data_IF_056668916761
#
_entry.id   IF_056668916761
#
_cell.length_a   1.000
_cell.length_b   1.000
_cell.length_c   1.000
_cell.angle_alpha   90.00
_cell.angle_beta   90.00
_cell.angle_gamma   90.00
#
_symmetry.space_group_name_H-M   'P 1'
#
loop_
_entity.id
_entity.type
_entity.pdbx_description
1 polymer ?
#
# COMPACT_ATOMS: atom_id res chain seq x y z
N UNK A 1 5.04 8.07 -5.75
CA UNK A 1 3.47 8.57 -5.53
C UNK A 1 2.85 8.23 -7.04
N UNK A 2 1.78 7.78 -7.21
CA UNK A 2 1.04 7.91 -8.55
C UNK A 2 0.57 9.47 -9.19
N UNK A 3 0.76 10.25 -8.21
CA UNK A 3 0.22 11.82 -8.39
C UNK A 3 1.94 12.83 -8.67
N UNK A 4 2.83 11.68 -8.60
CA UNK A 4 3.93 12.42 -8.72
C UNK A 4 4.76 12.99 -7.71
N UNK A 5 4.38 13.18 -6.21
CA UNK A 5 5.36 13.65 -5.22
C UNK A 5 5.71 11.98 -5.19
N UNK A 6 7.33 12.64 -5.06
CA UNK A 6 8.85 11.92 -5.00
C UNK A 6 8.91 11.36 -3.31
N UNK A 7 9.61 10.26 -2.81
CA UNK A 7 9.89 9.73 -1.70
C UNK A 7 11.34 9.80 -2.05
N UNK A 8 12.76 10.25 -1.84
CA UNK A 8 13.37 10.03 -1.85
C UNK A 8 14.15 9.81 -0.64
N UNK A 9 15.29 8.39 -0.97
CA UNK A 9 15.77 8.06 0.13
C UNK A 9 17.82 8.24 -0.28
N UNK A 10 18.25 8.47 0.18
CA UNK A 10 19.92 8.42 0.03
C UNK A 10 20.24 7.37 1.71
N UNK A 11 20.77 6.00 1.39
CA UNK A 11 21.11 5.19 2.49
C UNK A 11 22.77 5.30 2.57
N UNK A 12 23.03 5.60 3.87
CA UNK A 12 24.36 5.24 4.00
C UNK A 12 25.01 4.67 5.23
N UNK A 13 25.37 3.77 5.11
CA UNK A 13 26.37 2.57 6.03
C UNK A 13 27.32 2.57 6.64
N UNK A 14 27.93 3.00 7.89
CA UNK A 14 29.38 2.98 8.23
C UNK A 14 29.46 1.35 8.73
N UNK A 15 29.95 0.43 8.29
CA UNK A 15 30.18 -1.08 8.34
C UNK A 15 30.87 -0.81 9.61
N UNK A 16 32.06 -0.24 9.76
CA UNK A 16 32.92 0.07 10.96
C UNK A 16 32.11 0.19 12.72
N UNK A 17 30.98 1.21 12.45
CA UNK A 17 30.32 1.51 13.60
C UNK A 17 29.42 0.72 13.85
N UNK A 18 28.77 0.03 12.73
CA UNK A 18 27.79 -0.41 12.46
C UNK A 18 26.40 0.49 12.60
N UNK A 19 26.52 1.57 12.26
CA UNK A 19 25.80 2.57 12.18
C UNK A 19 25.25 2.74 10.44
N UNK A 20 23.62 3.19 10.20
CA UNK A 20 22.93 3.61 8.94
C UNK A 20 22.18 4.79 9.29
N UNK A 21 22.47 5.34 8.21
CA UNK A 21 22.21 7.13 8.16
C UNK A 21 21.24 6.64 7.13
N UNK A 22 19.77 7.30 7.19
CA UNK A 22 18.59 7.00 6.07
C UNK A 22 17.90 8.89 5.67
N UNK A 23 18.37 9.44 4.87
CA UNK A 23 18.16 10.58 4.42
C UNK A 23 17.45 10.68 3.26
N UNK A 24 16.47 11.46 4.02
CA UNK A 24 15.05 11.74 3.25
C UNK A 24 15.34 13.10 2.40
N UNK A 25 15.96 13.72 2.73
CA UNK A 25 15.95 15.41 1.46
C UNK A 25 15.76 14.64 0.18
N UNK A 26 15.53 15.66 -0.07
CA UNK A 26 14.36 15.72 -1.40
C UNK A 26 13.60 15.06 -1.55
N UNK A 27 12.48 14.77 -0.03
CA UNK A 27 11.26 14.15 -0.41
C UNK A 27 10.35 15.44 -0.72
N UNK A 28 9.57 15.24 -1.80
CA UNK A 28 8.57 16.58 -1.73
C UNK A 28 7.66 16.82 -0.87
N UNK A 29 7.42 17.93 -0.56
CA UNK A 29 6.60 18.94 0.11
C UNK A 29 5.22 18.54 0.97
N UNK A 30 4.82 18.90 1.94
CA UNK A 30 3.40 18.58 2.47
C UNK A 30 2.35 18.35 1.40
N UNK A 31 1.65 17.33 0.97
CA UNK A 31 0.54 17.30 0.03
C UNK A 31 -0.99 18.03 0.21
N UNK A 32 -1.74 18.45 -0.41
CA UNK A 32 -3.09 18.53 -0.11
C UNK A 32 -3.78 17.19 -0.60
N UNK A 33 -3.91 16.88 0.22
CA UNK A 33 -4.17 15.54 0.19
C UNK A 33 -4.11 15.06 1.86
N UNK A 34 -4.34 13.28 1.85
CA UNK A 34 -4.57 12.77 3.46
C UNK A 34 -3.44 11.78 3.55
N UNK A 35 -2.25 11.60 2.75
CA UNK A 35 -1.46 10.72 2.47
C UNK A 35 -0.08 11.15 2.93
N UNK A 36 0.24 12.58 3.74
CA UNK A 36 0.71 12.76 4.74
C UNK A 36 1.02 11.98 5.80
N UNK A 37 2.47 11.82 5.85
CA UNK A 37 2.78 10.86 7.10
C UNK A 37 3.44 11.60 8.24
N UNK A 38 2.88 11.58 9.74
CA UNK A 38 3.80 12.00 10.46
C UNK A 38 5.43 11.39 10.62
N UNK A 39 6.42 12.07 11.36
CA UNK A 39 7.82 11.35 10.98
C UNK A 39 7.38 9.82 12.05
N UNK A 40 6.81 9.49 12.66
CA UNK A 40 7.10 8.53 13.38
C UNK A 40 6.28 7.11 12.40
N UNK A 41 5.51 7.23 11.64
CA UNK A 41 4.88 6.64 10.57
C UNK A 41 6.52 6.20 9.76
N UNK A 42 7.25 7.06 9.29
CA UNK A 42 8.67 6.95 8.44
C UNK A 42 9.34 5.82 9.34
N UNK A 43 9.56 6.51 10.64
CA UNK A 43 10.53 5.90 11.89
C UNK A 43 10.15 4.51 11.43
N UNK A 44 8.33 3.93 11.85
CA UNK A 44 8.35 2.63 11.80
C UNK A 44 8.37 1.64 10.73
N UNK A 45 8.51 2.30 9.31
CA UNK A 45 8.56 1.64 8.40
C UNK A 45 9.59 1.60 8.61
N UNK A 46 11.05 2.16 8.33
CA UNK A 46 12.48 2.09 8.92
C UNK A 46 12.78 0.40 9.33
N UNK A 47 12.54 1.09 10.80
CA UNK A 47 12.36 0.04 11.40
C UNK A 47 11.95 -1.59 11.32
N UNK A 48 10.79 -1.45 10.93
CA UNK A 48 10.04 -2.78 10.27
C UNK A 48 11.10 -3.34 9.25
N UNK A 49 11.22 -2.69 8.22
CA UNK A 49 12.55 -2.84 7.15
C UNK A 49 13.66 -4.01 7.69
N UNK A 50 14.61 -2.67 8.62
CA UNK A 50 15.56 -3.49 9.24
C UNK A 50 15.14 -4.94 10.00
N UNK A 51 14.39 -4.33 10.74
CA UNK A 51 13.78 -6.29 11.43
C UNK A 51 13.83 -7.12 10.97
N UNK A 52 13.06 -7.04 9.45
CA UNK A 52 12.82 -8.15 8.29
C UNK A 52 14.35 -8.51 7.66
N UNK A 53 15.60 -7.74 7.65
CA UNK A 53 16.75 -8.42 6.95
C UNK A 53 17.84 -8.03 8.23
N UNK A 54 17.53 -8.07 9.25
CA UNK A 54 18.44 -8.82 10.28
C UNK A 54 17.88 -10.21 10.70
N UNK A 55 18.57 -11.16 10.10
CA UNK A 55 18.27 -11.94 10.65
C UNK A 55 18.94 -13.07 12.13
N UNK A 56 18.81 -12.45 13.29
CA UNK A 56 18.84 -11.96 14.56
C UNK A 56 17.38 -12.38 15.51
N UNK A 57 17.46 -13.08 16.10
CA UNK A 57 16.39 -13.19 17.11
C UNK A 57 16.44 -11.97 18.04
N UNK A 58 16.04 -10.50 17.64
CA UNK A 58 16.35 -9.28 18.39
C UNK A 58 14.59 -8.91 18.82
N UNK A 59 14.63 -8.51 19.99
CA UNK A 59 12.73 -8.24 20.15
C UNK A 59 12.75 -6.68 19.65
N UNK A 60 11.72 -6.62 19.27
CA UNK A 60 11.46 -4.95 18.16
C UNK A 60 11.00 -3.64 19.76
N UNK A 61 11.99 -3.30 19.91
CA UNK A 61 12.32 -2.24 20.71
C UNK A 61 13.12 -0.95 20.27
N UNK A 62 12.91 -0.06 20.73
CA UNK A 62 13.74 1.70 20.52
C UNK A 62 15.37 1.12 20.61
N UNK A 63 15.52 -0.32 21.23
CA UNK A 63 17.39 -0.24 20.78
C UNK A 63 17.32 -0.46 19.30
N UNK A 64 16.71 -1.38 18.89
CA UNK A 64 17.32 -1.67 17.18
C UNK A 64 17.26 0.35 16.19
N UNK A 65 17.02 0.94 16.94
CA UNK A 65 17.15 2.48 16.16
C UNK A 65 18.71 2.93 16.76
N UNK A 66 18.89 2.64 18.17
CA UNK A 66 20.32 3.28 18.89
C UNK A 66 21.19 3.65 17.56
N UNK A 67 21.38 2.53 16.75
CA UNK A 67 22.22 3.02 15.49
C UNK A 67 21.98 3.53 14.46
N UNK A 68 20.88 4.10 14.34
CA UNK A 68 19.77 4.02 13.06
C UNK A 68 19.71 6.27 13.16
N UNK A 69 20.58 6.66 12.29
CA UNK A 69 19.83 8.12 12.48
C UNK A 69 18.92 7.96 11.01
N UNK A 70 17.99 8.51 11.27
CA UNK A 70 16.83 8.81 10.62
C UNK A 70 16.58 10.35 10.12
N UNK A 71 17.08 11.16 8.88
CA UNK A 71 16.72 12.90 8.61
C UNK A 71 15.33 12.35 7.61
N UNK A 72 14.63 13.41 8.41
CA UNK A 72 13.18 13.75 7.76
C UNK A 72 13.06 14.91 7.26
N UNK A 73 13.10 15.90 6.08
CA UNK A 73 13.48 17.35 5.76
C UNK A 73 11.91 17.84 6.12
N UNK A 74 11.97 19.28 7.30
CA UNK A 74 10.38 19.57 7.59
C UNK A 74 9.84 20.13 6.93
N UNK A 75 8.77 20.03 6.68
CA UNK A 75 7.80 20.40 6.03
C UNK A 75 7.36 19.70 4.92
N UNK A 76 8.45 18.60 4.62
CA UNK A 76 7.91 17.54 3.66
C UNK A 76 6.58 16.25 4.13
N UNK A 77 5.95 15.58 2.83
CA UNK A 77 4.76 15.38 3.38
C UNK A 77 5.24 13.72 4.27
N UNK A 78 6.43 13.61 4.54
CA UNK A 78 7.25 13.05 5.59
C UNK A 78 7.16 13.43 7.00
N UNK A 79 7.12 14.37 7.01
CA UNK A 79 7.05 15.86 8.52
C UNK A 79 6.14 16.69 8.00
N UNK A 80 4.70 16.20 8.16
CA UNK A 80 3.99 17.31 7.58
C UNK A 80 3.46 18.38 9.02
N UNK A 81 3.03 19.59 8.47
CA UNK A 81 2.35 20.70 9.04
C UNK A 81 1.68 19.55 10.48
N UNK A 82 0.97 19.84 11.48
CA UNK A 82 -0.16 19.33 12.40
C UNK A 82 -1.35 19.95 11.55
N UNK A 83 -1.79 20.50 10.99
CA UNK A 83 -3.04 21.21 9.88
C UNK A 83 -2.89 20.16 8.61
N UNK A 84 -1.62 19.42 8.57
CA UNK A 84 -2.35 18.15 7.39
C UNK A 84 -3.00 17.33 7.68
N UNK A 85 -3.93 16.49 6.41
CA UNK A 85 -4.80 15.37 6.94
C UNK A 85 -3.70 13.94 6.71
N UNK A 86 -3.66 13.10 6.93
CA UNK A 86 -3.04 11.95 7.55
C UNK A 86 -3.18 10.66 7.40
N UNK A 87 -4.70 10.55 7.45
CA UNK A 87 -5.26 9.31 7.40
C UNK A 87 -4.63 8.52 6.54
N UNK A 88 -3.93 8.45 5.17
CA UNK A 88 -3.69 7.81 4.20
C UNK A 88 -2.21 7.62 4.34
N UNK A 89 -1.48 8.34 5.25
CA UNK A 89 0.08 8.39 5.77
C UNK A 89 0.56 6.70 6.47
N UNK A 90 -0.40 6.15 7.08
CA UNK A 90 0.14 4.98 7.65
C UNK A 90 -0.67 3.75 6.65
N UNK A 91 -1.32 4.42 5.59
CA UNK A 91 -1.81 3.24 4.59
C UNK A 91 -1.30 3.37 3.33
N UNK A 92 -0.77 4.14 3.25
CA UNK A 92 -0.16 4.36 1.36
C UNK A 92 1.06 5.22 1.57
N UNK A 93 1.64 5.60 2.37
CA UNK A 93 2.57 6.45 2.08
C UNK A 93 3.94 5.04 2.96
N UNK A 94 3.55 4.86 4.31
CA UNK A 94 4.21 3.76 5.03
C UNK A 94 4.37 2.51 4.01
N UNK A 95 3.76 1.76 3.19
CA UNK A 95 4.12 1.07 2.10
C UNK A 95 4.74 1.65 1.24
N UNK A 96 4.88 2.66 0.96
CA UNK A 96 5.95 3.20 0.16
C UNK A 96 7.23 3.50 0.61
N UNK A 97 7.36 4.31 1.88
CA UNK A 97 8.65 4.13 2.53
C UNK A 97 9.32 2.96 2.63
N UNK A 98 8.43 1.75 2.82
CA UNK A 98 8.59 0.22 2.78
C UNK A 98 9.99 0.28 1.61
N UNK A 99 8.91 0.24 0.32
CA UNK A 99 9.33 -0.37 -0.77
C UNK A 99 11.04 0.31 -1.51
N UNK A 100 10.79 1.47 -1.11
CA UNK A 100 11.78 2.54 -1.10
C UNK A 100 13.19 2.03 -0.47
N UNK A 101 12.84 1.80 1.28
CA UNK A 101 13.71 1.28 1.51
C UNK A 101 13.93 0.05 1.37
N UNK A 102 13.30 -0.94 1.26
CA UNK A 102 13.71 -2.53 0.45
C UNK A 102 14.41 -2.46 -0.74
N UNK A 103 14.28 -1.30 -1.49
CA UNK A 103 14.93 -1.46 -2.70
C UNK A 103 16.28 -0.74 -2.66
N UNK A 104 16.39 0.03 -1.51
CA UNK A 104 17.83 0.59 -1.40
C UNK A 104 18.83 -0.58 -0.76
N UNK A 105 18.19 -1.50 -0.18
CA UNK A 105 19.09 -2.96 0.56
C UNK A 105 19.16 -3.75 -0.91
N UNK A 106 17.79 -3.36 -2.23
CA UNK A 106 18.16 -4.60 -3.19
C UNK A 106 17.43 -6.09 -2.27
N UNK A 107 16.92 -6.18 -1.24
CA UNK A 107 16.43 -7.21 -0.56
C UNK A 107 14.80 -7.78 -1.35
N UNK A 108 14.49 -7.16 -1.70
CA UNK A 108 13.39 -7.99 -2.54
C UNK A 108 12.75 -6.92 -3.86
N UNK A 109 11.92 -7.55 -4.70
CA UNK A 109 11.20 -7.18 -5.76
C UNK A 109 10.17 -5.99 -4.68
N UNK A 110 9.55 -5.02 -5.13
CA UNK A 110 8.54 -4.61 -4.50
C UNK A 110 7.05 -5.88 -4.47
N UNK A 111 6.37 -5.37 -3.27
CA UNK A 111 4.69 -6.04 -3.47
C UNK A 111 3.86 -5.37 -3.66
N UNK A 112 2.54 -5.64 -3.94
CA UNK A 112 1.38 -4.52 -4.17
C UNK A 112 1.57 -2.88 -3.45
N UNK A 113 2.32 -2.78 -2.63
CA UNK A 113 3.02 -0.99 -2.28
C UNK A 113 2.25 -0.47 -1.60
N UNK A 114 0.94 -0.64 -1.52
CA UNK A 114 -0.67 -0.10 -0.80
C UNK A 114 -1.23 -1.51 0.20
N UNK A 115 -2.05 -0.87 0.78
CA UNK A 115 -3.19 -1.67 1.30
C UNK A 115 -4.88 -1.86 1.01
N UNK A 116 -4.73 -0.86 -0.30
CA UNK A 116 -5.97 -0.99 -0.68
C UNK A 116 -7.18 -0.71 0.43
N UNK A 117 -7.64 0.78 0.35
CA UNK A 117 -7.96 0.95 1.26
C UNK A 117 -9.30 0.91 0.80
N UNK A 118 -10.64 0.00 0.86
CA UNK A 118 -11.94 0.53 0.71
C UNK A 118 -13.08 0.83 1.83
N UNK A 119 -13.81 2.02 1.61
CA UNK A 119 -14.32 2.12 2.53
C UNK A 119 -15.67 2.90 1.79
N UNK A 120 -16.62 2.37 2.63
CA UNK A 120 -18.42 2.55 1.99
C UNK A 120 -19.24 2.71 3.43
N UNK A 121 -20.09 3.31 2.99
CA UNK A 121 -21.31 3.49 3.85
C UNK A 121 -22.37 4.44 3.89
N UNK A 122 -23.06 4.94 4.47
CA UNK A 122 -24.12 5.99 4.72
C UNK A 122 -24.63 6.01 5.90
N UNK A 123 -25.06 7.33 6.53
CA UNK A 123 -26.24 7.68 7.61
C UNK A 123 -25.75 6.43 8.59
N UNK A 124 -26.12 5.17 8.40
CA UNK A 124 -26.71 4.08 9.33
C UNK A 124 -25.66 3.06 9.21
N UNK A 125 -24.21 2.74 8.38
CA UNK A 125 -23.58 2.56 8.31
C UNK A 125 -22.24 2.66 8.01
N UNK A 126 -21.10 2.13 8.17
CA UNK A 126 -19.81 2.25 7.45
C UNK A 126 -19.01 0.99 7.86
N UNK A 127 -18.69 0.90 6.49
CA UNK A 127 -17.86 -0.53 6.32
C UNK A 127 -15.98 0.22 5.91
N UNK A 128 -14.82 -0.83 6.34
CA UNK A 128 -13.79 -0.79 6.46
C UNK A 128 -12.93 -2.19 5.75
N UNK A 129 -12.35 -2.13 4.92
CA UNK A 129 -11.44 -3.01 4.80
C UNK A 129 -10.05 -2.95 3.59
N UNK A 130 -9.31 -3.38 4.44
CA UNK A 130 -7.54 -3.26 3.68
C UNK A 130 -7.46 -4.46 2.17
N UNK A 131 -7.30 -4.54 1.06
CA UNK A 131 -7.65 -5.67 0.11
C UNK A 131 -6.00 -5.90 -0.05
N UNK A 132 -5.64 -7.54 0.40
CA UNK A 132 -4.51 -7.41 -0.11
C UNK A 132 -3.81 -7.80 -1.37
N UNK A 133 -2.42 -8.43 -1.82
CA UNK A 133 -2.14 -8.39 -3.21
C UNK A 133 -1.05 -9.59 -3.22
N UNK A 134 -0.25 -9.05 -4.66
CA UNK A 134 0.89 -9.96 -4.60
C UNK A 134 2.06 -9.13 -3.65
N UNK A 135 2.86 -10.41 -2.93
CA UNK A 135 3.71 -9.69 -2.36
C UNK A 135 5.32 -9.68 -3.17
N UNK A 136 6.32 -9.34 -2.89
CA UNK A 136 7.54 -9.30 -3.78
C UNK A 136 8.81 -10.31 -3.63
N UNK A 137 8.98 -10.62 -5.44
CA UNK A 137 9.48 -11.79 -4.66
C UNK A 137 10.87 -11.41 -4.16
N UNK A 138 11.96 -12.68 -3.76
CA UNK A 138 13.22 -12.28 -3.00
C UNK A 138 14.44 -13.02 -3.75
N UNK A 139 15.50 -13.13 -3.44
CA UNK A 139 17.05 -14.10 -3.87
C UNK A 139 16.53 -15.21 -4.20
N UNK A 140 16.35 -15.84 -3.00
CA UNK A 140 15.81 -17.36 -2.99
C UNK A 140 14.20 -17.79 -2.73
N UNK A 141 12.76 -17.11 -3.16
CA UNK A 141 11.52 -17.24 -2.90
C UNK A 141 10.53 -16.46 -4.08
N UNK A 142 9.75 -17.11 -4.50
CA UNK A 142 8.75 -16.46 -5.17
C UNK A 142 7.74 -15.76 -4.01
N UNK A 143 7.24 -14.94 -4.62
CA UNK A 143 6.36 -14.01 -4.13
C UNK A 143 4.67 -14.96 -3.58
N UNK A 144 4.36 -14.41 -2.82
CA UNK A 144 2.76 -14.79 -2.09
C UNK A 144 1.76 -14.15 -2.39
N UNK A 145 0.72 -15.34 -3.48
CA UNK A 145 -0.34 -14.67 -4.25
C UNK A 145 -1.24 -13.60 -2.94
N UNK A 146 -2.08 -13.01 -3.28
CA UNK A 146 -3.55 -12.82 -2.34
C UNK A 146 -3.40 -12.32 -0.97
N UNK A 147 -2.03 -11.91 -0.68
CA UNK A 147 -1.74 -11.30 0.95
C UNK A 147 -1.43 -10.20 1.28
N UNK A 148 -2.16 -9.94 2.65
CA UNK A 148 -1.62 -8.54 3.25
C UNK A 148 -0.01 -8.77 3.22
N UNK A 149 0.58 -7.81 2.90
CA UNK A 149 2.13 -7.19 2.92
C UNK A 149 2.30 -6.46 3.84
N UNK A 150 3.86 -6.24 4.20
CA UNK A 150 4.36 -5.54 5.01
C UNK A 150 3.84 -4.36 6.14
N UNK A 151 3.44 -3.35 5.77
CA UNK A 151 2.54 -2.57 6.47
C UNK A 151 0.86 -2.89 6.96
N UNK A 152 0.40 -4.16 6.60
CA UNK A 152 -0.44 -4.48 7.08
C UNK A 152 -0.84 -5.55 7.57
N UNK A 153 -1.49 -5.81 8.97
CA UNK A 153 -1.74 -6.89 9.34
C UNK A 153 -2.92 -7.53 9.69
N UNK A 154 -3.94 -7.60 8.60
CA UNK A 154 -5.48 -7.47 8.77
C UNK A 154 -6.08 -8.75 8.51
N UNK A 155 -7.38 -9.43 8.51
CA UNK A 155 -7.67 -10.70 7.42
C UNK A 155 -8.94 -10.14 7.22
N UNK A 156 -9.05 -10.83 5.72
CA UNK A 156 -10.25 -10.36 4.79
C UNK A 156 -11.95 -11.21 6.18
N UNK A 157 -12.83 -10.27 5.11
CA UNK A 157 -13.82 -10.87 6.02
C UNK A 157 -14.68 -11.76 5.51
N UNK A 158 -15.05 -12.64 6.22
CA UNK A 158 -15.57 -13.75 4.77
C UNK A 158 -16.92 -13.29 4.03
N UNK A 159 -17.06 -13.77 3.18
CA UNK A 159 -17.36 -13.21 1.47
C UNK A 159 -19.13 -13.25 2.56
N UNK A 160 -19.68 -14.60 3.00
CA UNK A 160 -20.78 -14.96 3.24
C UNK A 160 -21.39 -13.82 4.59
N UNK A 161 -20.38 -13.62 5.41
CA UNK A 161 -20.90 -12.06 6.57
C UNK A 161 -20.54 -11.34 5.65
N UNK A 162 -19.79 -11.10 5.06
CA UNK A 162 -19.71 -10.03 4.14
C UNK A 162 -21.24 -9.45 4.04
N UNK A 163 -21.49 -10.12 2.68
CA UNK A 163 -22.84 -10.17 2.19
C UNK A 163 -24.26 -9.93 3.16
N UNK A 164 -24.12 -10.42 4.02
CA UNK A 164 -25.24 -10.71 5.40
C UNK A 164 -25.19 -9.43 6.29
N UNK A 165 -24.06 -8.91 6.69
CA UNK A 165 -24.24 -7.20 7.09
C UNK A 165 -24.61 -6.22 5.88
N UNK A 166 -23.81 -6.35 4.90
CA UNK A 166 -23.68 -4.94 4.27
C UNK A 166 -24.48 -4.89 3.30
N UNK A 167 -24.95 -3.99 2.62
CA UNK A 167 -26.12 -4.53 1.71
C UNK A 167 -25.30 -4.22 -0.02
N UNK A 168 -25.02 -5.52 -0.01
CA UNK A 168 -23.72 -5.48 -0.81
C UNK A 168 -24.41 -6.71 -1.55
N UNK A 169 -23.39 -7.46 -2.89
CA UNK A 169 -23.24 -8.80 -3.25
C UNK A 169 -21.98 -8.97 -3.90
N UNK A 170 -21.35 -9.57 -3.85
CA UNK A 170 -19.63 -10.14 -3.82
C UNK A 170 -19.63 -10.89 -5.25
N UNK A 171 -19.46 -10.69 -6.45
CA UNK A 171 -19.78 -11.05 -7.46
C UNK A 171 -18.14 -12.09 -7.88
N UNK A 172 -17.46 -11.24 -7.01
CA UNK A 172 -15.96 -11.96 -7.88
C UNK A 172 -15.08 -11.45 -6.65
N UNK A 173 -14.19 -12.51 -6.26
CA UNK A 173 -13.13 -12.35 -5.54
C UNK A 173 -12.31 -13.60 -5.59
N UNK A 174 -10.94 -13.39 -6.18
CA UNK A 174 -10.00 -14.34 -6.09
C UNK A 174 -8.67 -13.63 -6.64
N UNK A 175 -7.56 -14.67 -6.81
CA UNK A 175 -6.18 -14.10 -7.86
C UNK A 175 -6.55 -13.67 -8.63
N UNK A 176 -5.61 -12.64 -8.89
CA UNK A 176 -5.80 -11.73 -10.59
C UNK A 176 -4.80 -12.55 -11.14
N UNK A 177 -4.86 -13.65 -11.66
CA UNK A 177 -3.85 -14.25 -12.40
C UNK A 177 -3.01 -13.78 -13.72
N UNK A 178 -1.54 -13.99 -13.41
CA UNK A 178 -0.29 -13.44 -14.47
C UNK A 178 -0.39 -12.01 -14.15
N UNK A 179 0.02 -11.57 -12.84
CA UNK A 179 -0.42 -9.73 -12.57
C UNK A 179 1.25 -10.01 -11.86
N UNK A 180 1.57 -11.04 -11.37
CA UNK A 180 2.96 -10.63 -10.65
C UNK A 180 4.14 -10.79 -11.79
N UNK A 181 5.03 -10.00 -10.79
CA UNK A 181 6.49 -9.48 -11.83
C UNK A 181 7.09 -10.91 -11.78
N UNK A 182 7.37 -11.05 -13.80
CA UNK A 182 8.39 -12.08 -13.66
C UNK A 182 9.66 -11.98 -13.95
N UNK A 183 10.65 -13.14 -13.21
CA UNK A 183 11.65 -13.03 -13.05
C UNK A 183 12.18 -14.78 -12.69
N UNK A 184 13.77 -15.01 -12.20
CA UNK A 184 14.01 -16.05 -11.50
C UNK A 184 12.97 -16.31 -10.91
N UNK A 185 12.74 -15.87 -9.69
CA UNK A 185 11.29 -15.78 -9.19
C UNK A 185 10.30 -14.68 -9.07
N UNK A 186 9.06 -15.35 -9.35
CA UNK A 186 7.86 -14.81 -9.30
C UNK A 186 7.57 -13.79 -8.30
N UNK A 187 7.38 -12.56 -8.53
CA UNK A 187 6.21 -12.22 -8.11
C UNK A 187 4.61 -12.68 -7.87
N UNK A 188 4.27 -12.84 -6.47
CA UNK A 188 2.79 -13.17 -6.30
C UNK A 188 1.65 -12.21 -7.02
N UNK A 189 0.49 -12.74 -7.46
CA UNK A 189 -0.41 -12.17 -7.77
C UNK A 189 -1.44 -11.81 -6.82
N UNK A 190 -1.83 -10.17 -7.43
CA UNK A 190 -3.14 -9.76 -6.84
C UNK A 190 -4.07 -9.92 -6.49
N UNK A 191 -5.09 -9.42 -6.13
CA UNK A 191 -6.50 -9.80 -6.07
C UNK A 191 -7.41 -8.99 -7.32
N UNK A 192 -8.75 -9.86 -7.80
CA UNK A 192 -9.72 -9.01 -8.06
C UNK A 192 -10.91 -9.15 -7.20
N UNK A 193 -11.69 -7.95 -7.01
CA UNK A 193 -12.77 -7.79 -6.07
C UNK A 193 -13.91 -7.12 -6.97
N UNK A 194 -14.74 -7.73 -6.83
CA UNK A 194 -16.34 -7.13 -7.56
C UNK A 194 -17.57 -7.05 -6.51
N UNK A 195 -18.25 -5.75 -6.42
CA UNK A 195 -18.89 -5.25 -5.19
C UNK A 195 -19.72 -4.73 -5.83
N UNK A 196 -21.06 -5.28 -5.88
CA UNK A 196 -22.71 -4.83 -6.00
C UNK A 196 -23.07 -3.91 -4.84
N UNK A 197 -23.64 -2.67 -4.95
CA UNK A 197 -24.33 -2.26 -4.04
C UNK A 197 -25.83 -2.37 -4.14
N UNK A 198 -26.41 -2.78 -3.11
CA UNK A 198 -27.51 -2.71 -3.52
C UNK A 198 -28.34 -1.81 -2.81
N UNK A 199 -27.62 -0.56 -2.09
CA UNK A 199 -28.37 0.53 -2.06
C UNK A 199 -27.31 1.89 -2.01
N UNK A 200 -28.21 3.25 -2.42
CA UNK A 200 -27.30 4.15 -2.77
C UNK A 200 -26.26 3.92 -1.50
N UNK A 201 -24.49 4.68 -1.93
CA UNK A 201 -23.59 4.04 -0.90
C UNK A 201 -22.29 5.64 -1.35
N UNK A 202 -22.09 5.93 -0.10
CA UNK A 202 -20.89 7.11 -0.84
C UNK A 202 -19.54 5.76 -0.33
N UNK A 203 -18.91 5.57 -1.47
CA UNK A 203 -17.41 5.01 -1.29
C UNK A 203 -15.81 5.66 -1.26
N UNK A 204 -15.50 5.52 -0.46
CA UNK A 204 -13.82 6.19 -0.78
C UNK A 204 -12.72 5.15 -0.82
N UNK A 205 -11.86 5.37 -1.66
CA UNK A 205 -10.82 4.45 -2.41
C UNK A 205 -9.45 5.17 -1.99
N UNK A 206 -8.24 4.75 -0.91
CA UNK A 206 -7.28 5.42 -1.36
C UNK A 206 -6.54 3.71 -1.23
N UNK A 207 -5.88 4.12 -2.77
CA UNK A 207 -5.04 3.17 -3.23
C UNK A 207 -3.75 3.74 -4.03
N UNK A 208 -3.16 3.42 -4.23
CA UNK A 208 -1.23 3.43 -4.54
C UNK A 208 -1.30 2.49 -5.81
N UNK A 209 -0.22 2.18 -6.88
CA UNK A 209 0.19 1.32 -7.94
C UNK A 209 -0.75 1.63 -8.70
N UNK A 210 -1.71 2.76 -9.23
CA UNK A 210 -2.49 3.31 -10.13
C UNK A 210 -1.82 3.68 -11.35
N UNK A 211 -0.21 4.04 -10.79
CA UNK A 211 0.00 4.94 -12.40
C UNK A 211 1.62 4.25 -12.29
N UNK A 212 2.43 4.10 -11.55
CA UNK A 212 3.29 2.87 -11.38
C UNK A 212 3.24 1.93 -10.73
N UNK A 213 3.79 0.76 -12.07
CA UNK A 213 3.60 -0.28 -11.41
C UNK A 213 4.87 -0.64 -10.30
N UNK A 214 4.33 -1.72 -9.45
CA UNK A 214 5.41 -2.64 -8.43
C UNK A 214 7.12 -2.98 -9.18
N UNK A 215 7.54 -2.28 -8.95
CA UNK A 215 8.96 -2.30 -9.70
C UNK A 215 9.30 -4.04 -9.26
N UNK A 216 10.00 -4.44 -10.53
CA UNK A 216 11.29 -5.90 -10.42
C UNK A 216 12.08 -5.19 -9.76
N UNK A 217 13.63 -6.48 -8.91
CA UNK A 217 14.67 -6.12 -8.90
C UNK A 217 15.61 -7.06 -10.04
N UNK A 218 16.53 -6.23 -9.74
CA UNK A 218 17.95 -7.33 -10.71
C UNK A 218 17.63 -8.06 -11.80
N UNK A 219 16.96 -7.15 -12.67
CA UNK A 219 16.17 -7.59 -14.18
C UNK A 219 15.07 -8.62 -13.76
N UNK A 220 14.48 -8.67 -12.90
CA UNK A 220 13.10 -9.18 -13.02
C UNK A 220 12.02 -7.80 -13.34
N UNK A 221 10.84 -8.10 -14.09
CA UNK A 221 9.53 -7.64 -15.06
C UNK A 221 8.89 -6.89 -13.80
N UNK A 222 8.63 -5.63 -13.68
CA UNK A 222 7.14 -4.95 -13.19
C UNK A 222 5.97 -6.06 -12.56
N UNK A 223 5.41 -5.69 -11.82
CA UNK A 223 4.34 -6.57 -11.45
C UNK A 223 3.12 -5.62 -12.43
N UNK A 224 2.00 -6.09 -12.23
CA UNK A 224 0.90 -5.04 -13.36
C UNK A 224 0.12 -4.44 -12.04
N UNK A 225 0.14 -3.14 -12.78
CA UNK A 225 -0.95 -1.79 -12.17
C UNK A 225 -1.83 -2.49 -11.45
N UNK A 226 -2.52 -1.95 -10.43
CA UNK A 226 -3.64 -2.23 -10.09
C UNK A 226 -5.11 -1.11 -10.86
N UNK A 227 -6.06 -1.12 -10.70
CA UNK A 227 -7.10 -0.91 -11.28
C UNK A 227 -8.10 -0.70 -10.26
N UNK A 228 -9.16 0.58 -10.62
CA UNK A 228 -10.40 0.66 -9.89
C UNK A 228 -11.44 1.13 -10.62
N UNK A 229 -12.22 0.71 -11.10
CA UNK A 229 -13.36 0.67 -12.31
C UNK A 229 -15.20 0.97 -11.37
N UNK A 230 -15.82 1.82 -11.62
CA UNK A 230 -17.14 1.72 -11.32
C UNK A 230 -17.46 0.84 -12.35
N UNK A 231 -18.46 0.22 -12.50
CA UNK A 231 -19.71 -0.34 -13.31
C UNK A 231 -21.11 0.07 -13.08
N UNK A 232 -21.41 0.91 -14.06
CA UNK A 232 -22.77 1.46 -13.91
C UNK A 232 -23.82 0.30 -13.93
N UNK A 233 -24.97 0.61 -13.56
CA UNK A 233 -26.30 0.04 -14.09
C UNK A 233 -26.34 -0.13 -15.49
N UNK A 234 -25.96 0.54 -16.33
CA UNK A 234 -26.43 0.57 -18.03
C UNK A 234 -24.74 -0.10 -18.74
N UNK A 235 -24.25 -0.73 -17.66
CA UNK A 235 -22.50 -1.46 -17.38
C UNK A 235 -21.31 -0.66 -18.45
N UNK A 236 -21.65 0.54 -18.41
CA UNK A 236 -20.69 1.71 -18.42
C UNK A 236 -19.56 1.20 -17.66
N UNK A 237 -18.18 1.48 -18.09
CA UNK A 237 -17.19 1.16 -17.48
C UNK A 237 -16.70 2.41 -17.22
N UNK A 238 -16.16 3.22 -15.95
CA UNK A 238 -15.51 4.31 -15.51
C UNK A 238 -14.36 4.13 -14.28
N UNK A 239 -12.73 4.25 -15.35
CA UNK A 239 -11.65 4.22 -14.15
C UNK A 239 -11.84 5.46 -13.43
N UNK A 240 -11.66 5.15 -12.31
CA UNK A 240 -11.66 5.75 -10.91
C UNK A 240 -10.26 6.32 -10.12
N UNK A 241 -9.18 6.02 -11.06
CA UNK A 241 -7.82 6.11 -10.53
C UNK A 241 -7.58 5.72 -9.16
N UNK A 242 -6.58 5.63 -8.55
CA UNK A 242 -5.92 5.39 -6.98
C UNK A 242 -6.56 6.13 -5.60
N UNK A 243 -6.70 7.08 -5.61
CA UNK A 243 -7.54 7.73 -4.89
C UNK A 243 -8.85 9.00 -4.67
N UNK A 244 -9.60 8.45 -4.71
CA UNK A 244 -10.96 9.21 -4.84
C UNK A 244 -11.70 9.15 -3.49
N UNK A 245 -11.96 10.14 -3.03
CA UNK A 245 -13.28 10.68 -2.02
C UNK A 245 -14.25 10.94 -2.21
N UNK A 246 -14.96 10.33 -1.54
CA UNK A 246 -16.75 10.46 -1.31
C UNK A 246 -17.29 10.09 -2.69
N UNK A 247 -16.66 9.41 -3.54
CA UNK A 247 -17.54 8.74 -4.99
C UNK A 247 -19.34 8.19 -4.17
N UNK A 248 -20.41 9.20 -4.79
CA UNK A 248 -21.68 8.59 -4.01
C UNK A 248 -22.06 7.22 -5.81
N UNK A 249 -22.25 6.35 -5.23
CA UNK A 249 -22.54 5.04 -5.98
C UNK A 249 -23.86 4.71 -5.89
N UNK A 250 -24.71 3.99 -6.83
CA UNK A 250 -26.12 4.08 -6.88
C UNK A 250 -26.32 2.63 -6.59
N UNK A 251 -27.81 2.50 -6.01
CA UNK A 251 -27.93 1.01 -6.09
C UNK A 251 -27.64 0.05 -7.56
N UNK A 252 -27.37 -0.81 -7.93
CA UNK A 252 -27.04 -1.81 -9.08
C UNK A 252 -25.85 -1.11 -9.51
N UNK A 253 -24.77 -0.50 -8.96
CA UNK A 253 -23.60 -0.18 -9.56
C UNK A 253 -22.74 -1.17 -8.94
N UNK A 254 -21.84 -1.65 -9.34
CA UNK A 254 -21.07 -2.46 -9.00
C UNK A 254 -19.43 -1.98 -8.72
N UNK A 255 -18.43 -2.12 -7.79
CA UNK A 255 -17.45 -1.61 -7.97
C UNK A 255 -16.11 -2.63 -8.01
N UNK A 256 -15.68 -2.46 -9.16
CA UNK A 256 -14.18 -3.39 -9.18
C UNK A 256 -12.70 -3.30 -9.43
N UNK A 257 -11.78 -3.55 -8.27
CA UNK A 257 -10.54 -3.66 -8.28
C UNK A 257 -9.90 -4.76 -8.27
#
# INVERSE_FOLDING_TARGET
>A
MDDGSVIHLKLTIDSNKGEAFFDFSGTSPEVYGNWNAPEAVTAAAVIYCLRCLVDVDIPLNQGCLAPVGIHIPKGSFLSPSDKAAVVGGNVLTSQRVTDVVLTAFQACACSQGCMNNLTFGDNTFGYYETIGGGSGAGPRWDGTSGVQCHMTNTRMTDPEIFEQRYPVLLHKFGLRENSGGSGLHKGGDGLVREIEFRRPVVVSILSERRVHAPKGLKGGKDGARGANYLITKDKRRIYLGGKKHSLRCRQGSSLRF
#
